data_IF_952055979623
#
_entry.id   IF_952055979623
#
_cell.length_a   1.000
_cell.length_b   1.000
_cell.length_c   1.000
_cell.angle_alpha   90.00
_cell.angle_beta   90.00
_cell.angle_gamma   90.00
#
_symmetry.space_group_name_H-M   'P 1'
#
loop_
_entity.id
_entity.type
_entity.pdbx_description
1 polymer ?
#
# COMPACT_ATOMS: atom_id res chain seq x y z
N UNK A 1 -1.51 -23.90 8.77
CA UNK A 1 -2.28 -22.93 7.62
C UNK A 1 -1.17 -22.64 6.43
N UNK A 2 -0.09 -21.99 6.43
CA UNK A 2 1.13 -22.14 5.35
C UNK A 2 1.41 -23.04 4.73
N UNK A 3 1.82 -24.25 5.92
CA UNK A 3 2.27 -25.23 5.26
C UNK A 3 1.11 -26.37 4.51
N UNK A 4 0.22 -26.09 4.22
CA UNK A 4 -0.82 -26.70 3.69
C UNK A 4 -1.10 -25.98 1.73
N UNK A 5 -0.37 -24.90 2.29
CA UNK A 5 -0.61 -23.91 0.42
C UNK A 5 -2.56 -23.54 0.79
N UNK A 6 -3.06 -23.49 1.45
CA UNK A 6 -4.14 -23.27 1.43
C UNK A 6 -4.37 -21.70 1.55
N UNK A 7 -3.52 -20.56 2.02
CA UNK A 7 -3.55 -19.47 2.18
C UNK A 7 -2.35 -18.90 2.97
N UNK A 8 -1.89 -17.60 2.92
CA UNK A 8 -0.59 -16.86 4.06
C UNK A 8 -1.45 -17.30 4.59
N UNK A 9 -1.44 -18.02 6.46
CA UNK A 9 -1.83 -17.21 7.61
C UNK A 9 -1.92 -16.02 8.34
N UNK A 10 -0.92 -15.08 7.95
CA UNK A 10 -0.75 -13.80 8.64
C UNK A 10 -2.00 -13.24 7.63
N UNK A 11 -1.90 -13.10 6.01
CA UNK A 11 -2.89 -12.10 5.54
C UNK A 11 -4.10 -12.57 5.66
N UNK A 12 -4.74 -13.47 5.98
CA UNK A 12 -6.12 -14.13 6.78
C UNK A 12 -6.25 -13.48 7.97
N UNK A 13 -5.37 -13.88 9.11
CA UNK A 13 -5.27 -13.30 10.76
C UNK A 13 -5.83 -11.64 10.04
N UNK A 14 -4.83 -10.57 9.40
CA UNK A 14 -4.66 -9.31 8.88
C UNK A 14 -6.35 -8.88 8.49
N UNK A 15 -7.07 -9.79 7.58
CA UNK A 15 -8.25 -10.06 6.88
C UNK A 15 -9.23 -9.78 7.60
N UNK A 16 -9.59 -11.05 9.03
CA UNK A 16 -10.18 -11.42 9.47
C UNK A 16 -10.72 -10.15 10.51
N UNK A 17 -9.33 -9.62 10.92
CA UNK A 17 -9.38 -7.85 12.39
C UNK A 17 -9.48 -6.83 11.39
N UNK A 18 -9.41 -6.46 10.03
CA UNK A 18 -10.32 -5.69 9.14
C UNK A 18 -11.61 -5.49 9.46
N UNK A 19 -12.19 -7.04 8.88
CA UNK A 19 -13.33 -7.20 8.76
C UNK A 19 -13.97 -6.88 9.82
N UNK A 20 -13.86 -7.36 11.01
CA UNK A 20 -14.18 -7.30 12.05
C UNK A 20 -14.76 -6.17 12.37
N UNK A 21 -13.66 -5.04 12.39
CA UNK A 21 -13.45 -3.62 12.65
C UNK A 21 -14.68 -2.88 11.67
N UNK A 22 -14.37 -3.51 10.31
CA UNK A 22 -16.09 -3.02 9.71
C UNK A 22 -17.15 -3.37 9.99
N UNK A 23 -17.51 -4.34 10.34
CA UNK A 23 -18.59 -4.64 10.75
C UNK A 23 -19.60 -3.91 12.03
N UNK A 24 -18.48 -3.58 12.83
CA UNK A 24 -18.49 -2.68 13.79
C UNK A 24 -19.17 -1.21 13.48
N UNK A 25 -18.77 -0.49 12.38
CA UNK A 25 -18.51 0.93 11.88
C UNK A 25 -19.77 0.50 11.05
N UNK A 26 -19.92 0.02 10.32
CA UNK A 26 -21.29 -0.51 9.10
C UNK A 26 -22.43 -0.43 10.09
N UNK A 27 -22.26 -1.31 11.25
CA UNK A 27 -23.14 -1.30 12.40
C UNK A 27 -23.82 0.35 13.29
N UNK A 28 -22.63 1.01 13.68
CA UNK A 28 -22.41 2.08 13.69
C UNK A 28 -23.20 3.60 12.89
N UNK A 29 -22.35 3.22 11.59
CA UNK A 29 -23.13 4.19 10.69
C UNK A 29 -25.18 3.67 10.49
N UNK A 30 -25.39 2.49 10.50
CA UNK A 30 -27.12 2.20 10.51
C UNK A 30 -27.51 3.06 11.52
N UNK A 31 -27.06 3.04 12.38
CA UNK A 31 -27.59 3.63 14.09
C UNK A 31 -27.72 4.90 13.73
N UNK A 32 -26.38 5.49 13.26
CA UNK A 32 -26.47 7.31 13.09
C UNK A 32 -27.29 7.44 12.06
N UNK A 33 -27.42 6.48 11.01
CA UNK A 33 -28.47 7.01 9.94
C UNK A 33 -29.70 7.23 9.91
N UNK A 34 -30.29 6.69 11.52
CA UNK A 34 -31.90 6.09 10.96
C UNK A 34 -32.22 6.92 12.78
N UNK A 35 -30.88 7.65 13.58
CA UNK A 35 -31.67 8.19 14.84
C UNK A 35 -32.11 9.40 14.84
N UNK A 36 -31.88 9.89 13.72
CA UNK A 36 -31.68 11.30 13.29
C UNK A 36 -32.17 12.15 12.38
N UNK A 37 -32.61 11.23 11.41
CA UNK A 37 -32.44 11.84 9.77
C UNK A 37 -34.35 11.19 9.70
N UNK A 38 -35.22 11.73 8.83
CA UNK A 38 -36.05 11.18 7.95
C UNK A 38 -35.79 9.89 7.48
N UNK A 39 -36.09 8.54 7.20
CA UNK A 39 -35.83 7.91 6.85
C UNK A 39 -35.81 7.57 5.22
N UNK A 40 -35.88 8.32 4.37
CA UNK A 40 -35.61 8.54 3.32
C UNK A 40 -34.18 9.54 3.11
N UNK A 41 -33.58 9.61 3.81
CA UNK A 41 -32.62 10.66 3.99
C UNK A 41 -31.31 9.87 4.36
N UNK A 42 -31.53 8.84 4.79
CA UNK A 42 -30.97 7.82 5.80
C UNK A 42 -30.64 6.81 4.78
N UNK A 43 -31.73 6.20 4.47
CA UNK A 43 -31.59 5.35 3.18
C UNK A 43 -30.35 6.21 1.71
N UNK A 44 -30.66 7.60 1.84
CA UNK A 44 -29.66 8.06 0.20
C UNK A 44 -27.85 7.96 1.23
N UNK A 45 -28.32 8.59 2.24
CA UNK A 45 -26.61 8.29 2.58
C UNK A 45 -26.08 6.66 2.56
N UNK A 46 -26.75 5.97 3.30
CA UNK A 46 -26.20 4.71 2.86
C UNK A 46 -25.69 3.92 1.65
N UNK A 47 -26.70 4.71 0.58
CA UNK A 47 -26.54 4.27 -0.77
C UNK A 47 -25.78 4.66 -1.36
N UNK A 48 -25.38 6.09 -1.28
CA UNK A 48 -23.92 6.93 -1.71
C UNK A 48 -22.58 6.53 -1.08
N UNK A 49 -23.06 6.04 0.35
CA UNK A 49 -21.50 5.25 0.82
C UNK A 49 -21.09 4.52 0.82
N UNK A 50 -22.44 3.09 0.33
CA UNK A 50 -21.91 1.62 -0.82
C UNK A 50 -21.58 1.93 -1.80
N UNK A 51 -21.88 3.23 -2.90
CA UNK A 51 -21.55 3.43 -4.37
C UNK A 51 -19.90 3.85 -3.75
N UNK A 52 -19.42 4.55 -2.94
CA UNK A 52 -18.40 5.11 -2.72
C UNK A 52 -16.81 4.19 -2.12
N UNK A 53 -17.59 3.16 -1.39
CA UNK A 53 -16.66 1.89 -1.10
C UNK A 53 -16.70 1.21 -2.45
N UNK A 54 -17.48 1.11 -3.20
CA UNK A 54 -17.28 0.33 -4.31
C UNK A 54 -16.53 1.08 -5.34
N UNK A 55 -16.57 2.32 -5.59
CA UNK A 55 -15.68 2.91 -6.52
C UNK A 55 -14.47 3.10 -5.85
N UNK A 56 -14.21 2.92 -4.75
CA UNK A 56 -12.81 3.08 -3.88
C UNK A 56 -12.40 2.11 -3.73
N UNK A 57 -12.82 0.39 -3.83
CA UNK A 57 -11.98 -0.51 -3.81
C UNK A 57 -11.84 -1.28 -5.39
N UNK A 58 -12.90 -0.24 -6.36
CA UNK A 58 -12.28 -0.97 -8.11
C UNK A 58 -10.85 -0.16 -8.20
N UNK A 59 -11.04 1.42 -7.44
CA UNK A 59 -9.83 2.19 -7.85
C UNK A 59 -8.77 1.57 -7.38
N UNK A 60 -8.36 0.71 -6.07
CA UNK A 60 -7.28 0.23 -5.29
C UNK A 60 -6.96 -1.35 -6.30
N UNK A 61 -7.81 -1.95 -6.19
CA UNK A 61 -8.09 -2.69 -6.97
C UNK A 61 -7.12 -2.82 -8.49
N UNK A 62 -7.72 -1.81 -9.43
CA UNK A 62 -7.33 -1.24 -10.60
C UNK A 62 -5.45 -0.97 -10.22
N UNK A 63 -5.00 -0.06 -9.07
CA UNK A 63 -3.71 -0.03 -9.12
C UNK A 63 -2.83 -0.59 -8.97
N UNK A 64 -3.43 -1.71 -7.79
CA UNK A 64 -2.79 -2.96 -7.94
C UNK A 64 -2.55 -4.03 -8.64
N UNK A 65 -3.59 -4.50 -9.89
CA UNK A 65 -3.41 -5.27 -10.96
C UNK A 65 -2.50 -4.66 -11.90
N UNK A 66 -2.21 -3.19 -11.94
CA UNK A 66 -1.43 -2.20 -12.61
C UNK A 66 0.02 -2.85 -12.54
N UNK A 67 1.21 -3.62 -13.63
CA UNK A 67 1.97 -3.96 -14.04
C UNK A 67 2.33 -3.40 -15.22
N UNK A 68 3.83 -3.24 -14.83
CA UNK A 68 4.46 -2.31 -16.27
C UNK A 68 5.44 -3.24 -16.75
N UNK A 69 5.35 -3.77 -17.82
CA UNK A 69 6.13 -4.77 -18.29
C UNK A 69 6.82 -4.65 -19.14
N UNK A 70 8.32 -4.75 -18.36
CA UNK A 70 9.81 -4.94 -19.54
C UNK A 70 9.91 -5.40 -20.65
N UNK A 71 10.10 -5.38 -21.49
CA UNK A 71 10.08 -6.44 -22.47
C UNK A 71 11.97 -6.79 -22.57
N UNK A 72 12.13 -8.20 -22.63
CA UNK A 72 13.36 -8.63 -22.02
C UNK A 72 13.65 -9.80 -23.28
N UNK A 73 15.00 -9.67 -23.67
CA UNK A 73 15.00 -10.89 -24.23
C UNK A 73 16.54 -11.89 -24.14
N UNK A 74 16.03 -13.29 -24.01
CA UNK A 74 16.53 -14.52 -24.05
C UNK A 74 17.98 -14.33 -24.86
N UNK A 75 18.96 -14.61 -24.69
CA UNK A 75 20.25 -15.21 -25.49
C UNK A 75 20.10 -17.25 -25.31
N UNK A 76 18.99 -17.50 -24.63
CA UNK A 76 19.12 -19.32 -25.39
C UNK A 76 19.66 -19.41 -26.42
N UNK A 77 20.69 -20.33 -26.41
CA UNK A 77 21.24 -21.23 -27.70
C UNK A 77 19.96 -22.34 -28.30
N UNK A 78 19.59 -21.95 -29.08
CA UNK A 78 18.42 -22.97 -29.80
C UNK A 78 19.30 -24.19 -30.47
N UNK A 79 18.95 -25.40 -29.98
CA UNK A 79 19.47 -26.38 -30.68
C UNK A 79 18.02 -26.32 -32.13
N UNK A 80 18.36 -26.18 -33.24
CA UNK A 80 17.07 -26.71 -34.08
C UNK A 80 15.90 -25.66 -33.98
N UNK A 81 15.53 -24.77 -35.07
CA UNK A 81 13.78 -24.24 -35.02
C UNK A 81 13.59 -23.17 -34.22
N UNK A 82 14.37 -21.70 -34.79
CA UNK A 82 13.77 -20.85 -33.76
C UNK A 82 12.14 -20.95 -34.15
N UNK A 83 11.65 -20.50 -32.66
CA UNK A 83 10.08 -19.97 -32.92
C UNK A 83 10.41 -18.41 -32.32
N UNK A 84 10.31 -17.49 -33.44
CA UNK A 84 10.52 -15.78 -32.91
C UNK A 84 9.41 -15.63 -31.88
N UNK A 85 8.96 -16.15 -31.68
CA UNK A 85 7.51 -15.81 -29.85
C UNK A 85 7.97 -16.17 -29.04
N UNK A 86 8.85 -17.68 -29.07
CA UNK A 86 9.60 -17.47 -27.80
C UNK A 86 10.63 -16.66 -27.10
N UNK A 87 11.04 -15.85 -27.70
CA UNK A 87 12.76 -14.92 -27.68
C UNK A 87 12.13 -13.68 -26.88
N UNK A 88 10.82 -13.58 -27.28
CA UNK A 88 10.28 -12.38 -26.10
C UNK A 88 9.65 -12.39 -24.71
N UNK A 89 9.96 -12.21 -23.82
CA UNK A 89 9.97 -12.47 -22.22
C UNK A 89 9.76 -10.74 -22.06
N UNK A 90 8.66 -10.97 -20.91
CA UNK A 90 8.40 -9.38 -20.57
C UNK A 90 8.84 -9.94 -19.07
N UNK A 91 9.59 -8.56 -18.07
CA UNK A 91 9.65 -8.42 -16.77
C UNK A 91 8.69 -7.94 -16.17
N UNK A 92 7.21 -8.39 -15.56
CA UNK A 92 6.71 -7.46 -14.97
C UNK A 92 7.06 -7.13 -13.65
N UNK A 93 6.95 -5.15 -13.51
CA UNK A 93 7.31 -4.88 -12.20
C UNK A 93 5.90 -4.20 -11.77
N UNK A 94 5.39 -5.01 -10.84
CA UNK A 94 4.10 -4.18 -10.38
C UNK A 94 4.35 -2.40 -9.87
N UNK A 95 3.19 -1.93 -10.12
CA UNK A 95 2.83 -0.37 -9.65
C UNK A 95 3.56 0.08 -8.39
N UNK A 96 2.68 -1.23 -7.56
CA UNK A 96 3.00 -0.91 -6.00
C UNK A 96 3.58 -2.38 -5.76
N UNK A 97 4.68 -2.24 -5.24
CA UNK A 97 5.31 -3.91 -4.58
C UNK A 97 5.61 -3.91 -3.40
N UNK A 98 5.09 -2.84 -2.68
CA UNK A 98 5.32 -2.81 -1.31
C UNK A 98 3.70 -2.60 -0.59
N UNK A 99 2.75 -3.30 -2.00
CA UNK A 99 1.49 -3.32 -0.76
C UNK A 99 0.87 -2.45 0.42
N UNK A 100 0.49 -2.78 0.88
CA UNK A 100 -0.15 -2.74 2.73
C UNK A 100 0.94 -2.50 3.43
N UNK A 101 1.65 -2.89 3.57
CA UNK A 101 2.99 -3.11 4.61
C UNK A 101 2.99 -1.28 4.96
N UNK A 102 3.91 -0.73 3.84
CA UNK A 102 3.90 1.03 4.30
C UNK A 102 2.86 1.88 5.39
N UNK A 103 1.65 1.12 5.28
CA UNK A 103 0.39 2.01 5.77
C UNK A 103 0.45 1.31 7.10
N UNK A 104 0.79 -0.17 7.36
CA UNK A 104 0.86 -1.17 8.95
C UNK A 104 1.65 -0.52 9.45
N UNK A 105 2.78 -0.05 8.95
CA UNK A 105 4.22 0.11 10.13
C UNK A 105 3.83 1.63 10.08
N UNK A 106 3.07 2.76 9.60
CA UNK A 106 3.10 4.16 9.88
C UNK A 106 1.62 3.82 10.52
N UNK A 107 0.31 3.24 10.40
CA UNK A 107 -0.03 3.52 11.57
C UNK A 107 0.27 2.75 12.68
N UNK A 108 1.06 1.63 12.76
CA UNK A 108 1.49 1.36 14.48
C UNK A 108 2.59 2.33 14.99
N UNK A 109 3.33 2.82 14.31
CA UNK A 109 3.84 3.87 15.19
C UNK A 109 2.81 5.34 15.64
N UNK A 110 2.33 5.69 14.56
CA UNK A 110 1.20 6.48 14.83
C UNK A 110 0.19 6.27 16.20
N UNK A 111 -0.02 5.23 16.63
CA UNK A 111 -0.64 4.11 17.77
C UNK A 111 0.25 4.52 19.12
N UNK A 112 1.15 4.55 18.99
CA UNK A 112 2.43 4.12 19.91
C UNK A 112 2.03 5.46 20.59
N UNK A 113 2.18 6.62 20.58
CA UNK A 113 1.57 7.85 21.55
C UNK A 113 0.48 7.62 22.15
N UNK A 114 -0.75 7.01 21.77
CA UNK A 114 -1.94 6.62 21.94
C UNK A 114 -1.88 5.47 23.26
N UNK A 115 -1.09 4.81 22.56
CA UNK A 115 -1.09 3.51 23.75
C UNK A 115 -0.07 3.93 25.09
N UNK A 116 0.55 4.96 24.94
CA UNK A 116 1.87 5.69 26.31
C UNK A 116 0.52 6.28 27.01
N UNK A 117 -0.33 6.95 26.10
CA UNK A 117 -1.21 7.96 26.95
C UNK A 117 -2.26 6.89 27.50
N UNK A 118 -2.78 5.68 27.57
CA UNK A 118 -3.40 4.69 28.46
C UNK A 118 -2.71 4.33 29.70
N UNK A 119 -1.46 4.62 30.16
CA UNK A 119 -0.77 4.39 30.90
C UNK A 119 -0.08 5.91 31.77
N UNK A 120 0.08 6.84 30.86
CA UNK A 120 0.54 7.88 31.25
C UNK A 120 -0.75 8.86 30.80
N UNK A 121 -1.50 9.53 31.55
CA UNK A 121 -2.34 10.31 31.39
C UNK A 121 -1.89 11.81 30.81
N UNK A 122 -2.38 12.15 29.65
CA UNK A 122 -2.19 13.27 29.57
C UNK A 122 -2.28 14.37 30.41
N UNK A 123 -1.77 15.54 30.93
CA UNK A 123 -2.28 16.64 31.36
C UNK A 123 -2.64 17.45 30.64
N UNK A 124 -4.03 18.25 30.90
CA UNK A 124 -4.69 19.31 29.53
C UNK A 124 -3.38 20.66 29.56
N UNK A 125 -2.95 21.10 28.39
CA UNK A 125 -1.88 21.84 28.01
C UNK A 125 -0.31 21.42 27.78
N UNK A 126 -0.41 20.22 27.99
CA UNK A 126 0.97 19.53 28.30
C UNK A 126 1.35 19.58 26.79
N UNK A 127 2.93 19.61 26.08
CA UNK A 127 3.07 19.37 24.78
C UNK A 127 2.91 17.60 24.54
N UNK A 128 2.92 16.79 25.51
CA UNK A 128 2.23 15.47 25.47
C UNK A 128 0.86 15.32 25.10
N UNK A 129 0.13 15.95 25.43
CA UNK A 129 -1.27 16.15 25.39
C UNK A 129 -1.61 16.19 23.59
N UNK A 130 -0.91 17.63 23.42
CA UNK A 130 -0.61 17.82 21.85
C UNK A 130 -0.28 17.12 20.91
N UNK A 131 0.79 15.72 21.45
CA UNK A 131 1.56 15.04 20.69
C UNK A 131 0.36 13.72 20.24
N UNK A 132 -0.31 13.43 21.24
CA UNK A 132 -1.69 12.03 21.65
C UNK A 132 -2.44 12.65 20.88
N UNK A 133 -3.39 14.12 20.78
CA UNK A 133 -4.26 14.93 19.94
C UNK A 133 -3.80 14.79 18.52
N UNK A 134 -2.23 14.99 17.98
CA UNK A 134 -1.74 15.29 16.63
C UNK A 134 -1.95 13.48 15.90
N UNK A 135 -1.77 12.52 16.68
CA UNK A 135 -1.66 11.13 16.22
C UNK A 135 -2.95 10.72 16.70
N UNK A 136 -3.85 11.19 17.03
CA UNK A 136 -5.66 10.98 17.06
C UNK A 136 -6.11 11.22 15.55
N UNK A 137 -6.42 9.37 14.88
CA UNK A 137 -7.42 10.11 13.76
C UNK A 137 -8.42 10.70 13.82
N UNK A 138 -9.33 10.67 15.34
CA UNK A 138 -10.63 11.10 14.79
C UNK A 138 -10.93 12.61 15.02
N UNK A 139 -9.68 13.68 15.57
CA UNK A 139 -9.70 15.24 15.88
C UNK A 139 -8.85 15.91 14.43
N UNK A 140 -8.39 15.01 13.34
CA UNK A 140 -7.61 15.75 11.93
C UNK A 140 -8.41 16.46 11.62
N UNK A 141 -10.17 16.36 11.62
CA UNK A 141 -11.23 17.25 10.79
C UNK A 141 -11.61 18.25 11.79
N UNK A 142 -11.58 18.40 12.94
CA UNK A 142 -11.86 19.03 13.50
C UNK A 142 -11.88 20.45 13.08
N UNK A 143 -13.11 21.29 12.49
CA UNK A 143 -13.26 22.88 12.39
C UNK A 143 -12.70 23.71 13.28
N UNK A 144 -12.62 23.66 14.54
CA UNK A 144 -11.89 23.75 15.37
C UNK A 144 -10.41 24.16 15.58
N UNK A 145 -10.12 23.15 15.37
CA UNK A 145 -8.58 23.40 15.61
C UNK A 145 -8.02 22.66 14.91
N UNK A 146 -7.44 24.11 13.79
CA UNK A 146 -6.81 23.59 12.43
C UNK A 146 -5.14 23.03 12.73
N UNK A 147 -4.92 23.28 13.47
CA UNK A 147 -3.15 22.90 14.02
C UNK A 147 -3.43 21.07 13.98
N UNK A 148 -4.63 20.35 14.52
CA UNK A 148 -4.74 18.88 14.07
C UNK A 148 -4.17 18.21 12.77
N UNK A 149 -4.85 19.22 11.94
CA UNK A 149 -5.12 18.51 10.62
C UNK A 149 -3.19 18.10 9.61
N UNK A 150 -2.45 19.34 11.16
CA UNK A 150 -0.84 18.46 10.53
C UNK A 150 -0.38 17.12 10.85
N UNK A 151 -1.11 16.58 12.04
CA UNK A 151 -0.92 15.24 11.65
C UNK A 151 -1.50 14.45 10.88
N UNK A 152 -1.96 14.93 10.05
CA UNK A 152 -2.91 13.46 8.21
C UNK A 152 -1.73 14.25 7.97
N UNK A 153 -1.01 15.29 7.82
CA UNK A 153 0.06 15.66 6.72
C UNK A 153 1.44 14.64 7.23
N UNK A 154 1.67 14.89 8.66
CA UNK A 154 3.10 13.49 9.44
C UNK A 154 2.43 12.38 9.01
N UNK A 155 1.40 11.69 8.91
CA UNK A 155 1.06 10.44 8.68
C UNK A 155 1.29 10.40 7.44
N UNK A 156 0.59 10.86 6.35
CA UNK A 156 0.93 10.58 4.42
C UNK A 156 2.65 10.76 4.62
N UNK A 157 3.14 11.83 4.93
CA UNK A 157 4.43 11.50 4.77
C UNK A 157 5.48 10.38 5.50
N UNK A 158 5.21 9.86 6.15
CA UNK A 158 5.02 8.70 7.31
C UNK A 158 5.36 7.24 6.19
N UNK A 159 3.53 7.29 5.36
CA UNK A 159 3.54 6.48 4.20
C UNK A 159 4.37 6.40 3.40
N UNK A 160 5.09 7.34 2.89
CA UNK A 160 5.79 7.93 1.42
C UNK A 160 7.01 7.22 2.20
N UNK A 161 7.68 7.50 3.42
CA UNK A 161 8.62 7.30 3.72
C UNK A 161 8.88 6.15 3.74
N UNK A 162 7.82 5.03 4.44
CA UNK A 162 8.01 3.54 4.43
C UNK A 162 8.02 3.06 3.00
N UNK A 163 6.95 3.66 2.12
CA UNK A 163 7.03 3.23 0.83
C UNK A 163 8.02 3.25 -0.22
N UNK A 164 9.29 4.43 0.09
CA UNK A 164 10.04 4.18 -0.17
C UNK A 164 11.16 3.35 0.13
N UNK A 165 11.06 3.34 1.46
CA UNK A 165 11.77 2.07 2.45
C UNK A 165 11.66 0.78 1.79
N UNK A 166 10.68 0.51 2.16
CA UNK A 166 10.07 -0.95 1.53
C UNK A 166 10.28 -1.40 0.35
N UNK A 167 9.50 -0.29 -0.71
CA UNK A 167 9.99 -0.96 -2.18
C UNK A 167 11.59 -1.03 -2.69
N UNK A 168 12.55 -0.34 -1.58
CA UNK A 168 14.12 -0.45 -1.93
C UNK A 168 14.64 -2.09 -1.63
N UNK A 169 13.79 -2.37 -0.72
CA UNK A 169 13.96 -3.55 0.06
C UNK A 169 13.90 -4.51 -0.66
N UNK A 170 12.05 -4.72 -0.99
CA UNK A 170 11.92 -5.95 -1.60
C UNK A 170 11.84 -5.96 -2.68
N UNK A 171 12.31 -4.94 -3.71
CA UNK A 171 12.76 -4.71 -5.27
C UNK A 171 14.57 -4.54 -5.28
N UNK A 172 15.00 -5.71 -4.69
CA UNK A 172 16.69 -5.52 -4.99
C UNK A 172 16.76 -5.71 -6.34
N UNK A 173 17.27 -4.82 -7.11
CA UNK A 173 17.19 -4.37 -8.49
C UNK A 173 18.83 -4.93 -8.77
N UNK A 174 19.68 -4.94 -7.98
CA UNK A 174 21.20 -5.85 -8.02
C UNK A 174 20.92 -7.08 -8.63
N UNK A 175 20.35 -8.02 -7.16
CA UNK A 175 19.82 -9.09 -7.27
C UNK A 175 18.87 -9.81 -8.66
N UNK A 176 18.04 -8.82 -9.16
CA UNK A 176 17.59 -9.10 -9.86
C UNK A 176 17.95 -8.85 -11.85
N UNK A 177 19.01 -7.89 -11.80
CA UNK A 177 19.91 -7.45 -12.62
C UNK A 177 20.93 -8.84 -12.62
N UNK A 178 22.04 -8.87 -11.93
CA UNK A 178 22.83 -10.32 -11.53
C UNK A 178 22.30 -11.72 -12.02
N UNK A 179 20.69 -11.83 -11.96
CA UNK A 179 19.40 -13.02 -11.81
C UNK A 179 19.67 -13.23 -13.41
N UNK A 180 19.30 -11.99 -13.74
CA UNK A 180 19.15 -11.71 -15.61
C UNK A 180 20.39 -12.30 -16.01
N UNK A 181 21.57 -11.96 -15.62
CA UNK A 181 22.93 -11.70 -16.55
C UNK A 181 23.35 -13.41 -16.57
N UNK A 182 22.98 -13.72 -15.27
CA UNK A 182 23.33 -15.49 -15.05
C UNK A 182 22.08 -16.68 -16.12
N UNK A 183 21.06 -15.76 -16.14
CA UNK A 183 19.91 -16.25 -16.96
C UNK A 183 20.25 -16.06 -18.43
N UNK A 184 20.98 -15.10 -18.90
CA UNK A 184 21.60 -14.75 -20.54
C UNK A 184 20.51 -13.91 -20.85
N UNK A 185 19.24 -13.24 -20.24
CA UNK A 185 18.48 -12.69 -20.48
C UNK A 185 19.22 -10.93 -20.47
N UNK A 186 18.65 -9.98 -21.32
CA UNK A 186 19.16 -8.46 -21.34
C UNK A 186 18.57 -7.95 -21.85
N UNK A 187 18.12 -6.70 -21.41
CA UNK A 187 17.25 -5.69 -21.82
C UNK A 187 17.42 -4.87 -23.21
N UNK A 188 16.77 -4.78 -24.44
CA UNK A 188 16.90 -4.41 -25.98
C UNK A 188 17.74 -3.17 -25.33
N UNK A 189 19.13 -2.96 -26.05
CA UNK A 189 19.87 -1.67 -26.19
C UNK A 189 20.47 -1.64 -24.38
N UNK A 190 20.56 -1.98 -23.65
CA UNK A 190 21.37 -2.00 -22.14
C UNK A 190 22.27 -3.19 -22.00
N UNK A 191 23.37 -2.75 -21.57
CA UNK A 191 24.44 -4.00 -21.23
C UNK A 191 23.95 -4.48 -20.09
N UNK A 192 24.07 -5.46 -19.65
CA UNK A 192 23.87 -6.87 -19.06
C UNK A 192 24.77 -6.16 -17.80
N UNK A 193 24.34 -6.10 -16.84
CA UNK A 193 24.78 -6.08 -15.61
C UNK A 193 24.73 -4.73 -14.48
N UNK A 194 25.44 -3.54 -14.07
CA UNK A 194 25.42 -2.10 -13.84
C UNK A 194 24.50 -1.46 -14.64
N UNK A 195 24.83 -1.54 -15.76
CA UNK A 195 23.86 -0.29 -16.64
C UNK A 195 22.01 -0.88 -16.17
N UNK A 196 21.77 -1.85 -16.82
CA UNK A 196 20.62 -2.81 -16.60
C UNK A 196 20.46 -2.09 -15.10
N UNK A 197 21.10 -2.55 -13.87
CA UNK A 197 20.39 -2.24 -12.54
C UNK A 197 20.04 -0.79 -12.12
N UNK A 198 21.13 0.26 -12.97
CA UNK A 198 20.65 1.65 -12.68
C UNK A 198 19.15 1.67 -13.80
N UNK A 199 19.02 1.59 -15.04
CA UNK A 199 17.97 1.91 -15.71
C UNK A 199 16.71 1.26 -14.61
N UNK A 200 16.43 0.09 -14.15
CA UNK A 200 15.76 -0.22 -13.33
C UNK A 200 15.46 0.11 -12.28
N UNK A 201 16.30 0.81 -11.57
CA UNK A 201 16.44 1.39 -10.11
C UNK A 201 15.25 2.70 -10.83
N UNK A 202 15.94 3.53 -11.86
CA UNK A 202 14.82 4.56 -12.25
C UNK A 202 13.77 4.27 -13.02
N UNK A 203 13.00 3.04 -13.32
CA UNK A 203 11.99 2.92 -13.42
C UNK A 203 11.00 2.45 -12.71
N UNK A 204 11.60 1.75 -11.90
CA UNK A 204 10.85 1.38 -9.98
C UNK A 204 10.64 2.54 -9.44
N UNK A 205 11.53 3.31 -9.57
CA UNK A 205 11.31 4.78 -8.58
C UNK A 205 10.47 5.57 -9.05
N UNK A 206 10.03 5.55 -10.78
CA UNK A 206 9.03 6.33 -11.14
C UNK A 206 7.90 5.73 -11.19
N UNK A 207 7.52 4.74 -10.86
CA UNK A 207 6.46 3.50 -11.03
C UNK A 207 6.07 3.60 -9.24
N UNK A 208 6.49 3.17 -8.10
CA UNK A 208 6.08 3.50 -6.85
C UNK A 208 5.74 4.70 -6.33
N UNK A 209 6.11 5.97 -7.34
CA UNK A 209 5.90 7.25 -6.56
C UNK A 209 4.40 7.90 -7.41
N UNK A 210 3.57 6.52 -8.48
CA UNK A 210 2.34 6.77 -9.41
C UNK A 210 1.71 5.47 -8.50
N UNK A 211 2.16 4.47 -7.74
CA UNK A 211 1.63 3.97 -6.90
C UNK A 211 1.05 3.93 -5.41
#
# INVERSE_FOLDING_TARGET
MTEKKLCNGVSLILACNILSGVLDDLFSLWETAFTGHKTAQGILYISLLVVFIFLMTFFVVYLQTGKREIPVTNARKFNGRVNPAAMKSTLPIPVNPSNVIPVIFASCIFSIPSMIAMVVTPKSGSVWAHIVNLTNTSDWFRPSEFYYTAGWIVYVALILFFEVFYNNIIFNVLEISDNMKKAGSQIPGIRPGADTAEYLRKKVKHTTLIG
#
